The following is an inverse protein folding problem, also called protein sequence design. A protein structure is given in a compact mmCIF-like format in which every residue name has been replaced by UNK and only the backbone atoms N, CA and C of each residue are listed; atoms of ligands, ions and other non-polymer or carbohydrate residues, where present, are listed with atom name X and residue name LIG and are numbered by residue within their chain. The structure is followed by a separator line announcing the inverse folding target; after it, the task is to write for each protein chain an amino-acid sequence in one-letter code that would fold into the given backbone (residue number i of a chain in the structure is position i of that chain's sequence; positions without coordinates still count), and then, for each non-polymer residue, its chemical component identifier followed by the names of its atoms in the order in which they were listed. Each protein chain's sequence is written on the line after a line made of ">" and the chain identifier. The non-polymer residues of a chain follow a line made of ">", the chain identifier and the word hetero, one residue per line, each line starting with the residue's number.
data_IF_744696367863
#
_entry.id   IF_744696367863
#
_cell.length_a   1.000
_cell.length_b   1.000
_cell.length_c   1.000
_cell.angle_alpha   90.00
_cell.angle_beta   90.00
_cell.angle_gamma   90.00
#
_symmetry.space_group_name_H-M   'P 1'
#
loop_
_entity.id
_entity.type
_entity.pdbx_description
1 polymer ?
#
# COMPACT_ATOMS: atom_id res chain seq x y z
N UNK A 1 -20.54 28.06 -19.82
CA UNK A 1 -18.93 26.91 -19.68
C UNK A 1 -19.87 25.71 -19.22
N UNK A 2 -18.90 24.59 -20.06
CA UNK A 2 -19.12 23.37 -19.36
C UNK A 2 -18.49 23.34 -18.12
N UNK A 3 -18.83 22.99 -16.70
CA UNK A 3 -17.75 22.62 -15.36
C UNK A 3 -17.91 21.44 -15.61
N UNK A 4 -17.06 21.06 -15.96
CA UNK A 4 -15.92 19.45 -16.24
C UNK A 4 -15.17 19.54 -15.22
N UNK A 5 -14.98 18.59 -14.44
CA UNK A 5 -13.87 18.66 -13.11
C UNK A 5 -13.08 16.85 -13.57
N UNK A 6 -12.00 17.19 -13.65
CA UNK A 6 -11.21 16.03 -13.35
C UNK A 6 -10.74 16.06 -12.07
N UNK A 7 -10.41 14.95 -11.38
CA UNK A 7 -9.62 14.33 -9.77
C UNK A 7 -9.01 13.56 -9.99
N UNK A 8 -7.47 13.53 -10.07
CA UNK A 8 -6.42 12.32 -10.32
C UNK A 8 -6.39 12.29 -8.32
N UNK A 9 -6.22 10.99 -7.98
CA UNK A 9 -6.02 10.07 -6.43
C UNK A 9 -4.52 10.07 -7.13
N UNK A 10 -4.04 9.75 -5.88
CA UNK A 10 -2.33 9.25 -6.08
C UNK A 10 -1.79 9.52 -6.93
N UNK A 11 -1.64 10.96 -7.51
CA UNK A 11 -0.99 11.82 -8.32
C UNK A 11 0.41 12.16 -8.38
N UNK A 12 0.86 11.56 -6.91
CA UNK A 12 2.38 11.47 -7.01
C UNK A 12 3.05 10.22 -7.76
N UNK A 13 2.17 8.78 -8.07
CA UNK A 13 2.76 8.16 -8.83
C UNK A 13 2.79 8.22 -10.13
N UNK A 14 2.01 9.26 -11.01
CA UNK A 14 1.78 9.56 -11.92
C UNK A 14 3.17 9.50 -12.60
N UNK A 15 3.41 8.90 -13.95
CA UNK A 15 4.72 9.80 -14.88
C UNK A 15 4.52 10.71 -15.09
N UNK A 16 5.80 10.97 -15.85
CA UNK A 16 5.55 12.39 -16.93
C UNK A 16 4.98 12.55 -18.04
N UNK A 17 5.21 11.31 -18.84
CA UNK A 17 4.53 11.46 -19.79
C UNK A 17 2.58 11.23 -20.42
N UNK A 18 2.35 10.65 -18.71
CA UNK A 18 1.31 10.27 -18.56
C UNK A 18 0.32 11.93 -18.26
N UNK A 19 1.26 12.43 -17.56
CA UNK A 19 0.57 14.02 -16.91
C UNK A 19 0.63 15.20 -18.19
N UNK A 20 1.92 14.63 -19.50
CA UNK A 20 1.37 15.65 -20.56
C UNK A 20 0.42 15.12 -21.28
N UNK A 21 -0.08 13.80 -21.84
CA UNK A 21 -1.03 13.73 -22.15
C UNK A 21 -2.50 14.10 -21.01
N UNK A 22 -2.77 13.97 -20.22
CA UNK A 22 -3.24 14.06 -18.86
C UNK A 22 -4.03 16.05 -19.38
N UNK A 23 -2.94 16.84 -19.14
CA UNK A 23 -2.95 18.11 -19.16
C UNK A 23 -3.62 18.24 -20.98
N UNK A 24 -3.24 17.84 -21.89
CA UNK A 24 -3.40 17.70 -23.30
C UNK A 24 -5.11 18.08 -23.50
N UNK A 25 -5.77 16.95 -22.79
CA UNK A 25 -6.84 16.11 -22.41
C UNK A 25 -7.55 17.27 -21.70
N UNK A 26 -6.92 18.03 -20.32
CA UNK A 26 -8.18 18.97 -19.87
C UNK A 26 -8.00 19.97 -20.68
N UNK A 27 -7.09 20.45 -21.46
CA UNK A 27 -6.87 21.67 -22.00
C UNK A 27 -8.01 21.63 -23.01
N UNK A 28 -8.05 20.31 -24.16
CA UNK A 28 -8.68 20.84 -24.99
C UNK A 28 -10.05 20.53 -25.06
N UNK A 29 -10.90 20.28 -23.39
CA UNK A 29 -11.93 19.65 -22.82
C UNK A 29 -12.49 21.17 -22.42
N UNK A 30 -11.01 21.99 -21.45
CA UNK A 30 -11.93 23.29 -21.19
C UNK A 30 -12.26 22.60 -19.13
N UNK A 31 -11.39 21.83 -19.56
CA UNK A 31 -11.69 21.37 -17.94
C UNK A 31 -10.79 21.99 -16.66
N UNK A 32 -11.51 22.09 -15.50
CA UNK A 32 -10.60 22.15 -14.42
C UNK A 32 -9.73 20.45 -13.57
N UNK A 33 -8.94 21.02 -12.93
CA UNK A 33 -7.89 19.29 -12.48
C UNK A 33 -7.61 19.74 -11.38
N UNK A 34 -7.57 18.84 -10.50
CA UNK A 34 -7.12 18.79 -9.35
C UNK A 34 -6.24 17.44 -9.09
N UNK A 35 -5.48 17.97 -8.53
CA UNK A 35 -4.29 16.51 -7.91
C UNK A 35 -4.36 16.06 -6.33
N UNK A 36 -4.64 14.88 -6.00
CA UNK A 36 -4.36 14.44 -5.21
C UNK A 36 -3.43 13.45 -4.93
N UNK A 37 -2.62 13.81 -3.60
CA UNK A 37 -1.64 12.42 -3.18
C UNK A 37 -0.97 13.12 -2.26
N UNK A 38 0.69 12.03 -2.20
CA UNK A 38 1.24 12.38 -0.95
C UNK A 38 2.44 12.39 -1.77
N UNK A 39 2.99 13.43 -1.37
CA UNK A 39 4.53 13.92 -2.35
C UNK A 39 5.49 13.07 -1.56
N UNK A 40 5.72 12.14 -0.79
CA UNK A 40 6.20 11.71 0.60
C UNK A 40 6.43 10.16 0.36
N UNK A 41 5.40 9.80 -0.28
CA UNK A 41 5.37 8.53 -1.01
C UNK A 41 5.87 7.94 -2.10
N UNK A 42 6.19 6.65 -2.19
CA UNK A 42 6.89 6.62 -3.19
C UNK A 42 7.24 6.46 -4.34
N UNK A 43 7.89 7.49 -5.00
CA UNK A 43 8.09 8.53 -6.34
C UNK A 43 7.83 7.23 -7.18
N UNK A 44 7.13 7.83 -8.45
CA UNK A 44 6.92 6.99 -9.43
C UNK A 44 8.25 6.11 -9.99
N UNK A 45 7.81 4.85 -10.60
CA UNK A 45 8.81 4.33 -11.15
C UNK A 45 9.85 4.93 -12.13
N UNK A 46 8.68 5.31 -12.84
CA UNK A 46 9.11 6.33 -14.06
C UNK A 46 9.87 7.60 -13.38
N UNK A 47 10.72 8.46 -14.33
CA UNK A 47 10.98 9.82 -14.08
C UNK A 47 10.16 10.71 -13.55
N UNK A 48 9.93 10.62 -11.81
CA UNK A 48 8.58 10.80 -11.33
C UNK A 48 9.27 12.19 -10.66
N UNK A 49 8.45 13.02 -9.95
CA UNK A 49 8.83 14.30 -9.59
C UNK A 49 7.77 15.14 -9.74
N UNK A 50 7.13 14.81 -10.67
CA UNK A 50 5.92 15.91 -11.33
C UNK A 50 5.03 16.72 -10.15
N UNK A 51 4.33 15.79 -9.53
CA UNK A 51 3.58 15.86 -8.98
C UNK A 51 4.07 16.97 -7.39
N UNK A 52 5.17 16.94 -7.04
CA UNK A 52 5.41 18.04 -6.43
C UNK A 52 6.25 18.98 -7.04
N UNK A 53 6.75 18.95 -7.82
CA UNK A 53 6.91 20.29 -8.93
C UNK A 53 5.58 21.01 -9.29
N UNK A 54 4.78 20.32 -9.29
CA UNK A 54 3.46 21.74 -10.00
C UNK A 54 2.72 21.48 -7.81
N UNK A 55 2.64 21.02 -7.39
CA UNK A 55 2.45 21.63 -5.63
C UNK A 55 3.28 23.11 -5.20
N UNK A 56 4.92 22.92 -5.56
CA UNK A 56 5.55 23.79 -5.44
C UNK A 56 4.88 24.82 -6.16
N UNK A 57 4.77 24.73 -7.44
CA UNK A 57 4.70 25.95 -8.42
C UNK A 57 3.09 26.58 -8.55
N UNK A 58 2.43 25.97 -7.90
CA UNK A 58 1.33 26.27 -7.76
C UNK A 58 0.32 26.71 -6.58
N UNK A 59 1.43 25.86 -5.48
CA UNK A 59 0.67 26.25 -4.77
C UNK A 59 -0.13 24.88 -4.07
N UNK A 60 -0.22 24.09 -2.64
CA UNK A 60 -1.15 23.20 -2.76
C UNK A 60 -1.84 23.63 -1.09
N UNK A 61 -3.19 22.59 -0.95
CA UNK A 61 -3.86 22.59 0.22
C UNK A 61 -3.17 21.04 0.88
N UNK A 62 -2.86 20.99 2.23
CA UNK A 62 -2.38 19.88 2.85
C UNK A 62 -3.19 19.63 3.70
N UNK A 63 -3.87 18.38 3.60
CA UNK A 63 -4.69 17.67 4.80
C UNK A 63 -4.51 17.38 5.85
N UNK A 64 -4.09 17.81 7.39
CA UNK A 64 -3.37 17.52 8.38
C UNK A 64 -4.38 16.71 9.39
N UNK A 65 -5.78 16.35 8.98
CA UNK A 65 -6.51 15.78 9.97
C UNK A 65 -6.85 14.35 9.61
N UNK A 66 -6.10 13.70 10.52
CA UNK A 66 -5.66 12.16 10.61
C UNK A 66 -7.12 11.44 10.85
N UNK A 67 -7.59 10.86 9.83
CA UNK A 67 -9.38 10.08 9.55
C UNK A 67 -9.20 8.73 10.11
N UNK A 68 -7.86 8.01 9.43
CA UNK A 68 -8.48 6.90 9.43
C UNK A 68 -7.66 5.66 10.69
N UNK A 69 -6.62 6.50 11.52
CA UNK A 69 -6.76 5.90 12.94
C UNK A 69 -7.52 6.25 14.13
N UNK A 70 -8.59 5.46 14.62
CA UNK A 70 -9.37 5.97 15.56
C UNK A 70 -8.76 6.21 17.07
N UNK A 71 -7.77 5.58 17.47
CA UNK A 71 -6.77 5.78 18.83
C UNK A 71 -5.63 6.87 18.52
N UNK A 72 -5.55 8.03 19.61
CA UNK A 72 -5.06 8.71 19.70
C UNK A 72 -3.40 8.11 19.70
N UNK A 73 -3.30 7.49 19.42
CA UNK A 73 -1.44 6.70 20.16
C UNK A 73 -1.14 6.52 18.75
N UNK A 74 -2.11 6.22 17.94
CA UNK A 74 -2.04 5.55 16.28
C UNK A 74 -2.12 6.81 15.44
N UNK A 75 -2.78 7.85 16.02
CA UNK A 75 -2.45 9.07 14.87
C UNK A 75 -0.75 9.61 15.17
N UNK A 76 -1.22 9.43 16.61
CA UNK A 76 0.61 10.17 16.86
C UNK A 76 1.53 9.35 16.26
N UNK A 77 1.94 7.76 16.26
CA UNK A 77 2.73 7.30 15.41
C UNK A 77 2.58 7.62 13.70
N UNK A 78 1.67 7.56 13.43
CA UNK A 78 1.65 7.90 11.91
C UNK A 78 1.96 9.51 11.76
N UNK A 79 1.98 10.41 12.71
CA UNK A 79 2.29 11.58 12.41
C UNK A 79 4.27 11.90 12.68
N UNK A 80 4.28 10.49 13.32
CA UNK A 80 6.02 11.18 13.55
C UNK A 80 6.85 10.04 12.89
N UNK A 81 6.13 9.15 11.68
CA UNK A 81 6.72 8.64 11.14
C UNK A 81 6.44 9.65 9.35
N UNK A 82 5.43 10.70 9.57
CA UNK A 82 5.40 11.94 8.37
C UNK A 82 6.29 12.80 8.56
N UNK A 83 6.75 13.29 9.91
CA UNK A 83 7.96 13.93 10.27
C UNK A 83 9.40 13.39 10.12
N UNK A 84 9.09 12.15 9.75
CA UNK A 84 10.71 11.55 9.49
C UNK A 84 10.97 10.84 10.91
N UNK A 85 10.29 11.45 12.03
CA UNK A 85 10.58 10.54 13.28
C UNK A 85 10.71 8.98 13.30
N UNK A 86 11.48 8.12 12.91
CA UNK A 86 11.07 6.61 12.63
C UNK A 86 11.20 6.26 14.36
N UNK A 87 12.37 7.24 14.96
CA UNK A 87 12.59 6.16 16.56
C UNK A 87 11.49 6.43 17.28
N UNK A 88 10.48 7.51 16.88
CA UNK A 88 9.57 7.67 17.87
C UNK A 88 8.27 6.98 17.58
N UNK A 89 8.16 6.52 16.00
CA UNK A 89 6.82 6.41 15.87
C UNK A 89 7.10 4.57 16.12
N UNK A 90 8.63 4.21 16.04
CA UNK A 90 8.57 2.85 16.09
C UNK A 90 8.39 2.37 17.59
N UNK A 91 8.79 3.44 18.95
CA UNK A 91 8.61 3.38 20.25
C UNK A 91 7.33 3.35 20.40
N UNK A 92 6.23 4.34 19.76
CA UNK A 92 4.81 3.83 20.02
C UNK A 92 4.43 2.68 19.65
N UNK A 93 4.61 2.13 18.42
CA UNK A 93 4.32 1.12 18.22
C UNK A 93 4.35 -0.23 19.20
N UNK A 94 5.25 -0.14 19.86
CA UNK A 94 6.13 -1.04 20.34
C UNK A 94 5.54 -0.77 21.87
N UNK A 95 5.09 -0.15 22.59
CA UNK A 95 4.56 0.23 23.61
C UNK A 95 2.71 0.33 23.86
N UNK A 96 2.20 0.05 22.23
CA UNK A 96 1.41 -0.35 22.15
C UNK A 96 0.89 -2.01 21.81
N UNK A 97 2.21 -2.61 21.69
CA UNK A 97 2.22 -4.20 21.31
C UNK A 97 2.36 -4.39 19.83
N UNK A 98 2.38 -3.12 19.23
CA UNK A 98 2.21 -3.47 17.40
C UNK A 98 3.37 -3.62 16.57
N UNK A 99 4.48 -3.71 17.89
CA UNK A 99 5.96 -4.33 17.02
C UNK A 99 6.02 -5.55 18.19
N UNK A 100 6.91 -6.80 17.27
CA UNK A 100 8.10 -8.22 18.16
C UNK A 100 8.78 -8.21 17.14
N UNK A 101 10.28 -8.03 17.98
CA UNK A 101 10.89 -8.32 17.51
C UNK A 101 11.19 -9.96 17.84
N UNK A 102 11.81 -10.79 17.05
CA UNK A 102 12.39 -12.46 16.94
C UNK A 102 14.09 -12.13 16.80
N UNK A 103 14.65 -13.53 17.21
CA UNK A 103 16.16 -13.82 17.12
C UNK A 103 16.40 -14.21 15.83
N UNK A 104 15.55 -14.67 14.64
CA UNK A 104 15.94 -14.78 13.50
C UNK A 104 14.75 -14.52 12.23
N UNK A 105 14.78 -13.96 11.10
CA UNK A 105 14.06 -13.94 10.31
C UNK A 105 13.13 -15.01 9.89
N UNK A 106 13.90 -15.90 10.23
CA UNK A 106 12.68 -17.33 9.94
C UNK A 106 11.64 -17.69 11.31
N UNK A 107 12.36 -17.39 12.79
CA UNK A 107 11.31 -17.31 14.09
C UNK A 107 10.28 -16.15 13.10
N UNK A 108 10.53 -14.80 13.02
CA UNK A 108 9.85 -14.01 12.74
C UNK A 108 8.77 -14.20 11.57
N UNK A 109 9.06 -14.88 10.78
CA UNK A 109 7.90 -15.19 9.77
C UNK A 109 7.45 -16.44 10.21
N UNK A 110 7.91 -17.48 10.89
CA UNK A 110 6.75 -18.26 11.64
C UNK A 110 6.01 -17.96 12.43
N UNK A 111 6.39 -17.03 12.98
CA UNK A 111 5.48 -16.44 14.66
C UNK A 111 4.65 -15.71 13.83
N UNK A 112 4.81 -14.92 12.70
CA UNK A 112 4.14 -14.01 11.73
C UNK A 112 2.44 -14.80 10.91
N UNK A 113 3.00 -16.07 10.63
CA UNK A 113 2.41 -17.24 10.35
C UNK A 113 1.44 -17.76 10.93
N UNK A 114 1.82 -17.86 12.37
CA UNK A 114 1.02 -18.39 13.65
C UNK A 114 0.10 -16.87 13.86
N UNK A 115 0.73 -16.39 14.40
CA UNK A 115 -0.32 -14.67 14.60
C UNK A 115 -1.51 -14.69 13.92
N UNK A 116 -1.36 -14.27 12.27
CA UNK A 116 -1.82 -14.80 11.07
C UNK A 116 -3.15 -15.75 10.97
N UNK A 117 -2.82 -16.93 11.85
CA UNK A 117 -3.81 -17.89 11.43
C UNK A 117 -4.45 -17.82 12.71
N UNK A 118 -3.96 -17.49 14.13
CA UNK A 118 -4.99 -17.30 14.94
C UNK A 118 -6.05 -15.86 14.87
N UNK A 119 -5.76 -15.00 14.15
CA UNK A 119 -6.04 -13.55 13.96
C UNK A 119 -7.87 -14.37 13.56
N UNK A 120 -8.91 -13.51 14.48
CA UNK A 120 -9.95 -13.25 13.82
C UNK A 120 -10.84 -12.55 12.87
N UNK A 121 -9.95 -11.81 12.34
CA UNK A 121 -10.24 -11.21 11.10
C UNK A 121 -10.32 -12.04 10.02
N UNK A 122 -11.48 -11.19 8.73
CA UNK A 122 -11.75 -12.03 7.41
C UNK A 122 -10.53 -12.43 6.83
N UNK A 123 -10.20 -12.97 5.82
CA UNK A 123 -9.36 -13.18 4.99
C UNK A 123 -9.07 -11.94 4.03
N UNK A 124 -10.14 -11.31 3.56
CA UNK A 124 -9.83 -9.98 2.90
C UNK A 124 -9.34 -8.74 3.80
N UNK A 125 -9.53 -9.10 4.65
CA UNK A 125 -9.32 -7.67 6.19
C UNK A 125 -7.70 -8.28 6.34
N UNK A 126 -6.91 -8.83 5.72
CA UNK A 126 -5.69 -9.62 6.40
C UNK A 126 -4.71 -9.41 5.32
N UNK A 127 -3.66 -8.33 5.64
CA UNK A 127 -2.54 -8.46 4.56
C UNK A 127 -1.18 -8.44 5.18
N UNK A 128 -0.08 -9.07 4.45
CA UNK A 128 1.13 -9.37 5.41
C UNK A 128 1.83 -8.82 3.82
N UNK A 129 2.76 -7.44 4.45
CA UNK A 129 3.76 -7.04 3.43
C UNK A 129 5.75 -6.93 3.78
N UNK A 130 5.74 -7.24 3.00
CA UNK A 130 7.48 -7.57 2.89
C UNK A 130 8.11 -7.27 1.91
N UNK A 131 9.81 -6.73 1.80
CA UNK A 131 9.97 -5.93 0.35
C UNK A 131 10.28 -7.10 -0.35
N UNK A 132 11.23 -7.87 -0.40
CA UNK A 132 12.10 -9.01 -1.06
C UNK A 132 10.64 -10.17 -1.82
N UNK A 133 10.65 -9.89 -2.91
CA UNK A 133 10.08 -10.95 -3.73
C UNK A 133 10.28 -12.95 -3.16
N UNK A 134 11.55 -12.92 -2.58
CA UNK A 134 11.91 -13.89 -2.00
C UNK A 134 10.92 -14.69 -0.84
N UNK A 135 11.07 -13.52 0.15
CA UNK A 135 9.64 -13.14 0.90
C UNK A 135 8.85 -13.15 0.80
N UNK A 136 7.96 -12.80 -0.23
CA UNK A 136 6.86 -12.87 -0.57
C UNK A 136 6.57 -14.28 -1.11
N UNK A 137 6.98 -15.28 -2.02
CA UNK A 137 6.89 -15.95 -2.30
C UNK A 137 6.96 -17.45 -0.92
N UNK A 138 7.95 -16.83 0.09
CA UNK A 138 8.25 -18.03 1.35
C UNK A 138 6.37 -17.55 1.57
N UNK A 139 6.36 -16.50 2.20
CA UNK A 139 4.70 -16.28 3.28
C UNK A 139 3.78 -16.63 2.18
N UNK A 140 3.68 -16.74 1.26
CA UNK A 140 2.71 -16.64 0.32
C UNK A 140 2.22 -18.73 0.22
N UNK A 141 3.50 -19.28 0.40
CA UNK A 141 3.73 -20.63 -0.03
C UNK A 141 3.23 -21.19 1.49
N UNK A 142 4.01 -20.59 2.45
CA UNK A 142 3.00 -21.23 3.99
C UNK A 142 1.52 -21.06 4.07
N UNK A 143 1.49 -19.68 3.85
CA UNK A 143 -0.22 -18.94 3.88
C UNK A 143 -1.06 -19.84 3.15
N UNK A 144 -0.41 -20.68 2.05
CA UNK A 144 -1.67 -21.38 1.22
C UNK A 144 -1.76 -22.67 1.67
N UNK A 145 -0.28 -23.17 2.05
CA UNK A 145 -0.36 -24.46 2.85
C UNK A 145 -1.14 -24.98 4.14
N UNK A 146 -1.41 -23.96 4.76
CA UNK A 146 -2.23 -23.49 5.97
C UNK A 146 -3.54 -23.62 5.87
N UNK A 147 -4.35 -22.77 4.84
CA UNK A 147 -5.38 -22.76 4.29
C UNK A 147 -6.20 -23.45 3.73
N UNK A 148 -4.86 -24.55 3.32
CA UNK A 148 -4.67 -25.95 2.53
C UNK A 148 -5.63 -27.01 3.34
N UNK A 149 -4.45 -26.89 4.59
CA UNK A 149 -4.59 -28.13 5.62
C UNK A 149 -6.29 -27.93 6.16
N UNK A 150 -6.47 -26.64 6.64
CA UNK A 150 -7.38 -26.09 7.47
C UNK A 150 -8.82 -25.99 6.43
N UNK A 151 -8.95 -26.74 5.65
CA UNK A 151 -9.94 -27.39 4.16
C UNK A 151 -10.46 -25.46 4.22
N UNK A 152 -9.86 -24.64 4.35
CA UNK A 152 -10.52 -22.92 3.66
C UNK A 152 -10.46 -22.78 2.22
N UNK A 153 -9.03 -23.07 2.24
CA UNK A 153 -9.08 -23.36 0.41
C UNK A 153 -8.56 -24.65 -0.37
N UNK A 154 -9.34 -24.77 -1.28
CA UNK A 154 -10.07 -26.10 -2.15
C UNK A 154 -9.66 -25.95 -3.65
N UNK A 155 -9.79 -26.71 -4.67
CA UNK A 155 -10.17 -27.13 -5.46
C UNK A 155 -8.97 -27.30 -6.67
N UNK A 156 -9.13 -27.00 -7.78
CA UNK A 156 -7.72 -26.92 -8.44
C UNK A 156 -6.70 -26.06 -8.99
N UNK A 157 -5.97 -26.15 -8.41
CA UNK A 157 -4.71 -24.98 -8.95
C UNK A 157 -4.34 -24.61 -10.31
N UNK A 158 -4.03 -23.38 -10.32
CA UNK A 158 -4.05 -22.66 -11.87
C UNK A 158 -2.30 -21.92 -11.50
N UNK A 159 -1.56 -21.94 -12.51
CA UNK A 159 -0.42 -21.25 -13.18
C UNK A 159 -0.46 -20.10 -13.82
N UNK A 160 -0.53 -18.82 -13.48
CA UNK A 160 -0.22 -18.30 -14.39
C UNK A 160 0.61 -17.34 -14.35
N UNK A 161 1.26 -16.92 -15.92
CA UNK A 161 2.57 -16.34 -15.59
C UNK A 161 2.35 -14.67 -15.96
N UNK A 162 2.78 -14.07 -15.24
CA UNK A 162 2.52 -12.21 -14.99
C UNK A 162 3.78 -11.52 -15.19
N UNK A 163 3.78 -10.49 -15.65
CA UNK A 163 4.90 -9.30 -15.96
C UNK A 163 5.92 -9.61 -14.65
N UNK A 164 5.43 -10.33 -13.18
CA UNK A 164 6.26 -9.95 -12.45
C UNK A 164 6.66 -11.66 -11.63
N UNK A 165 6.40 -12.73 -13.00
CA UNK A 165 6.55 -13.91 -12.62
C UNK A 165 5.51 -14.89 -12.40
N UNK A 166 5.95 -16.03 -12.19
CA UNK A 166 4.48 -17.12 -12.13
C UNK A 166 3.90 -17.23 -10.87
N UNK A 167 2.72 -17.07 -11.18
CA UNK A 167 2.04 -17.22 -9.67
C UNK A 167 0.81 -18.33 -9.67
N UNK A 168 0.61 -18.67 -8.62
CA UNK A 168 -0.25 -20.04 -8.75
C UNK A 168 -1.47 -19.14 -8.39
N UNK A 169 -2.78 -19.57 -8.69
CA UNK A 169 -3.69 -19.06 -8.49
C UNK A 169 -5.26 -20.32 -8.38
N UNK A 170 -5.98 -19.98 -7.40
CA UNK A 170 -7.66 -20.75 -7.05
C UNK A 170 -8.64 -20.11 -7.64
N UNK A 171 -9.06 -21.10 -8.68
CA UNK A 171 -10.26 -20.58 -9.39
C UNK A 171 -11.34 -21.14 -8.27
N UNK A 172 -11.94 -20.24 -7.31
CA UNK A 172 -12.96 -20.63 -6.84
C UNK A 172 -14.45 -19.41 -7.09
N UNK A 173 -15.36 -20.64 -7.35
CA UNK A 173 -16.71 -19.77 -7.99
C UNK A 173 -17.17 -19.05 -6.17
N UNK A 174 -17.21 -17.53 -6.33
CA UNK A 174 -17.95 -17.09 -5.00
C UNK A 174 -19.11 -17.82 -4.87
#
# INVERSE_FOLDING_TARGET
>A
MQNRLIVVDEAGMVGTKAYAELFRVVRNNYCQLILAGDEKQLASIERGGMFEMLSNNFGSHVLIDIRRQSENWSREAATKFAESNILSGITLLRQNKCVKFDNTLIDSMSELIYNWSLSKFKLHEKLVITVRNKDVDILNSSIRSLLKANGTLQGKEYRCSSIAGKKRVLYGRR
#
